data_IF_831440266066
#
_entry.id   IF_831440266066
#
_cell.length_a   1.000
_cell.length_b   1.000
_cell.length_c   1.000
_cell.angle_alpha   90.00
_cell.angle_beta   90.00
_cell.angle_gamma   90.00
#
_symmetry.space_group_name_H-M   'P 1'
#
loop_
_entity.id
_entity.type
_entity.pdbx_description
1 polymer ?
#
# COMPACT_ATOMS: atom_id res chain seq x y z
N UNK A 1 -30.81 76.38 -30.53
CA UNK A 1 -31.82 77.03 -29.69
C UNK A 1 -32.81 75.86 -29.17
N UNK A 2 -32.44 75.77 -27.56
CA UNK A 2 -33.53 75.63 -26.60
C UNK A 2 -33.66 73.96 -26.25
N UNK A 3 -34.06 72.96 -25.79
CA UNK A 3 -34.32 73.19 -24.17
C UNK A 3 -33.95 71.74 -23.55
N UNK A 4 -34.35 71.76 -22.39
CA UNK A 4 -34.69 70.61 -21.55
C UNK A 4 -33.72 69.08 -21.51
N UNK A 5 -33.22 68.04 -20.42
CA UNK A 5 -34.05 68.84 -19.04
C UNK A 5 -34.38 67.61 -18.08
N UNK A 6 -34.43 67.09 -17.08
CA UNK A 6 -33.74 65.81 -16.25
C UNK A 6 -34.45 64.77 -16.14
N UNK A 7 -34.65 63.82 -15.23
CA UNK A 7 -35.04 62.95 -14.89
C UNK A 7 -34.56 61.66 -14.26
N UNK A 8 -34.59 61.62 -12.55
CA UNK A 8 -34.37 61.25 -11.97
C UNK A 8 -35.15 59.55 -11.94
N UNK A 9 -34.04 58.83 -11.23
CA UNK A 9 -35.07 57.28 -11.75
C UNK A 9 -34.60 56.10 -10.53
N UNK A 10 -35.38 56.19 -8.96
CA UNK A 10 -34.72 55.41 -8.32
C UNK A 10 -35.50 54.23 -8.84
N UNK A 11 -34.77 53.35 -8.34
CA UNK A 11 -34.91 51.69 -8.50
C UNK A 11 -34.62 50.64 -7.92
N UNK A 12 -35.85 50.42 -6.66
CA UNK A 12 -35.63 49.57 -5.39
C UNK A 12 -35.06 47.68 -6.05
N UNK A 13 -34.68 47.06 -6.20
CA UNK A 13 -34.17 46.21 -6.55
C UNK A 13 -34.35 45.13 -5.35
N UNK A 14 -35.45 44.06 -5.21
CA UNK A 14 -35.46 43.03 -4.18
C UNK A 14 -35.11 42.10 -5.27
N UNK A 15 -33.85 41.49 -4.97
CA UNK A 15 -33.51 40.32 -4.99
C UNK A 15 -33.66 39.08 -4.12
N UNK A 16 -34.30 38.37 -4.64
CA UNK A 16 -34.36 36.86 -3.74
C UNK A 16 -33.26 35.79 -4.06
N UNK A 17 -32.78 35.39 -2.81
CA UNK A 17 -32.34 33.75 -2.90
C UNK A 17 -31.59 33.40 -3.07
N UNK A 18 -30.30 33.19 -2.77
CA UNK A 18 -29.00 32.53 -2.76
C UNK A 18 -28.79 31.48 -1.28
N UNK A 19 -29.35 30.21 -1.20
CA UNK A 19 -29.10 29.43 -0.05
C UNK A 19 -27.44 29.20 -0.12
N UNK A 20 -26.95 29.70 0.84
CA UNK A 20 -25.30 29.03 1.61
C UNK A 20 -25.17 27.60 1.27
N UNK A 21 -25.08 26.58 0.44
CA UNK A 21 -24.31 25.58 0.41
C UNK A 21 -23.23 25.86 1.64
N UNK A 22 -23.02 25.25 2.71
CA UNK A 22 -21.42 25.01 3.15
C UNK A 22 -21.41 23.53 2.60
N UNK A 23 -21.02 23.91 1.74
CA UNK A 23 -19.85 22.49 1.59
C UNK A 23 -18.50 22.09 2.79
N UNK A 24 -18.65 22.00 3.89
CA UNK A 24 -17.46 21.45 4.48
C UNK A 24 -16.12 20.94 3.47
N UNK A 25 -15.09 21.89 3.12
CA UNK A 25 -14.06 21.34 3.26
C UNK A 25 -13.38 20.61 4.14
N UNK A 26 -13.66 19.12 3.71
CA UNK A 26 -12.47 18.33 4.21
C UNK A 26 -11.08 18.72 4.63
N UNK A 27 -10.76 19.48 5.42
CA UNK A 27 -9.77 20.01 5.26
C UNK A 27 -8.53 18.47 5.18
N UNK A 28 -7.77 18.53 4.33
CA UNK A 28 -6.52 17.65 3.66
C UNK A 28 -5.41 19.15 4.99
N UNK A 29 -5.46 18.41 5.39
CA UNK A 29 -4.15 18.58 6.30
C UNK A 29 -2.80 18.86 5.61
N UNK A 30 -2.51 20.18 4.97
CA UNK A 30 -1.75 20.40 4.31
C UNK A 30 -0.21 20.71 4.86
N UNK A 31 -0.10 19.50 5.37
CA UNK A 31 1.21 19.35 5.85
C UNK A 31 2.34 20.11 4.63
N UNK A 32 3.06 21.29 4.95
CA UNK A 32 3.69 22.40 4.54
C UNK A 32 4.60 21.56 3.56
N UNK A 33 5.71 22.40 2.72
CA UNK A 33 7.11 21.21 1.66
C UNK A 33 8.35 20.54 3.26
N UNK A 34 7.85 20.38 4.21
CA UNK A 34 8.86 19.62 4.73
C UNK A 34 8.94 17.77 4.00
N UNK A 35 10.44 17.74 3.96
CA UNK A 35 10.48 17.01 3.33
C UNK A 35 10.11 15.41 4.35
N UNK A 36 9.62 14.64 3.82
CA UNK A 36 9.04 13.12 4.47
C UNK A 36 10.06 12.73 5.34
N UNK A 37 10.01 12.33 6.68
CA UNK A 37 11.13 11.26 7.41
C UNK A 37 11.59 10.35 6.12
N UNK A 38 12.78 9.63 6.49
CA UNK A 38 13.69 8.95 6.06
C UNK A 38 12.70 7.35 5.37
N UNK A 39 12.26 7.22 6.97
CA UNK A 39 11.14 5.35 6.51
C UNK A 39 10.49 6.17 5.92
N UNK A 40 9.27 7.04 6.17
CA UNK A 40 8.61 7.35 5.25
C UNK A 40 8.35 7.58 3.69
N UNK A 41 10.00 8.11 3.17
CA UNK A 41 10.31 7.98 2.24
C UNK A 41 10.21 6.93 1.47
N UNK A 42 11.05 5.72 2.30
CA UNK A 42 10.94 3.69 1.77
C UNK A 42 9.98 3.76 1.63
N UNK A 43 8.67 3.69 2.62
CA UNK A 43 7.78 3.34 2.60
C UNK A 43 6.65 3.56 0.93
N UNK A 44 6.73 5.20 0.82
CA UNK A 44 6.49 5.98 -0.33
C UNK A 44 7.18 5.07 -1.67
N UNK A 45 8.78 5.22 -1.64
CA UNK A 45 9.18 4.53 -2.58
C UNK A 45 8.99 2.89 -2.81
N UNK A 46 8.61 2.16 -1.58
CA UNK A 46 8.58 0.64 -2.17
C UNK A 46 7.25 0.94 -2.27
N UNK A 47 6.03 2.03 -1.72
CA UNK A 47 4.62 1.50 -2.53
C UNK A 47 4.64 2.41 -4.17
N UNK A 48 5.43 2.64 -4.13
CA UNK A 48 5.22 3.04 -5.79
C UNK A 48 5.77 2.09 -6.42
N UNK A 49 7.24 1.70 -6.31
CA UNK A 49 7.94 0.64 -7.05
C UNK A 49 6.46 -0.46 -7.09
N UNK A 50 5.77 -1.10 -6.41
CA UNK A 50 4.69 -2.20 -6.58
C UNK A 50 3.79 -2.02 -7.23
N UNK A 51 2.94 -0.84 -7.30
CA UNK A 51 2.26 -0.06 -7.76
C UNK A 51 2.66 -0.15 -9.70
N UNK A 52 3.81 0.33 -9.85
CA UNK A 52 4.55 -0.01 -11.30
C UNK A 52 4.93 -1.45 -11.40
N UNK A 53 4.98 -2.08 -10.59
CA UNK A 53 5.68 -3.83 -10.99
C UNK A 53 3.62 -4.23 -11.50
N UNK A 54 2.68 -3.89 -10.22
CA UNK A 54 1.45 -4.82 -10.81
C UNK A 54 1.05 -4.16 -12.15
N UNK A 55 1.67 -3.28 -12.77
CA UNK A 55 1.02 -3.15 -14.18
C UNK A 55 1.38 -4.09 -14.92
N UNK A 56 0.77 -5.60 -14.88
CA UNK A 56 0.54 -6.49 -15.71
C UNK A 56 -0.55 -6.74 -16.73
N UNK A 57 -0.32 -7.00 -17.37
CA UNK A 57 -1.40 -7.19 -18.40
C UNK A 57 -2.38 -8.74 -17.57
N UNK A 58 -3.51 -8.56 -17.77
CA UNK A 58 -4.73 -9.68 -17.71
C UNK A 58 -4.95 -10.37 -18.43
N UNK A 59 -4.40 -11.51 -18.12
CA UNK A 59 -4.72 -12.87 -19.64
C UNK A 59 -6.26 -13.46 -19.65
N UNK A 60 -6.99 -13.20 -18.48
CA UNK A 60 -8.45 -13.46 -18.68
C UNK A 60 -8.73 -14.85 -17.83
N UNK A 61 -7.41 -15.59 -17.39
CA UNK A 61 -7.79 -16.41 -16.29
C UNK A 61 -7.22 -16.42 -14.69
N UNK A 62 -7.95 -16.65 -13.93
CA UNK A 62 -8.08 -16.03 -12.72
C UNK A 62 -6.85 -16.49 -11.98
N UNK A 63 -6.56 -17.81 -11.89
CA UNK A 63 -5.85 -18.50 -11.45
C UNK A 63 -4.03 -17.60 -11.71
N UNK A 64 -3.99 -17.44 -13.02
CA UNK A 64 -2.93 -16.86 -13.59
C UNK A 64 -3.00 -15.47 -12.97
N UNK A 65 -3.94 -14.98 -13.44
CA UNK A 65 -4.36 -13.25 -13.65
C UNK A 65 -3.71 -13.22 -11.33
N UNK A 66 -4.16 -13.77 -10.68
CA UNK A 66 -3.84 -13.49 -9.55
C UNK A 66 -2.33 -13.86 -9.08
N UNK A 67 -1.99 -14.43 -9.56
CA UNK A 67 -0.12 -15.03 -9.02
C UNK A 67 0.45 -14.03 -9.97
N UNK A 68 0.05 -14.02 -11.03
CA UNK A 68 0.84 -12.71 -11.60
C UNK A 68 0.87 -10.75 -11.13
N UNK A 69 0.11 -10.78 -10.24
CA UNK A 69 -0.46 -9.68 -9.66
C UNK A 69 0.01 -9.88 -8.05
N UNK A 70 -0.06 -11.27 -7.71
CA UNK A 70 0.05 -10.97 -6.58
C UNK A 70 2.23 -10.78 -6.24
N UNK A 71 2.64 -11.88 -6.85
CA UNK A 71 3.90 -11.62 -6.84
C UNK A 71 4.37 -10.51 -6.66
N UNK A 72 4.17 -9.15 -7.57
CA UNK A 72 4.99 -7.60 -7.33
C UNK A 72 4.26 -7.24 -6.63
N UNK A 73 3.04 -7.58 -5.86
CA UNK A 73 2.08 -6.96 -4.38
C UNK A 73 3.08 -7.64 -2.94
N UNK A 74 3.43 -9.19 -3.26
CA UNK A 74 4.45 -10.08 -2.36
C UNK A 74 6.04 -8.74 -2.21
N UNK A 75 6.55 -8.79 -3.38
CA UNK A 75 7.81 -7.74 -3.50
C UNK A 75 7.86 -6.24 -2.45
N UNK A 76 6.54 -5.40 -2.76
CA UNK A 76 6.19 -4.69 -2.33
C UNK A 76 5.90 -4.92 -0.86
N UNK A 77 5.25 -5.35 -0.41
CA UNK A 77 4.98 -6.06 1.04
C UNK A 77 6.83 -6.53 1.62
N UNK A 78 7.37 -7.18 1.00
CA UNK A 78 8.61 -7.25 1.51
C UNK A 78 9.73 -6.28 1.54
N UNK A 79 9.82 -5.34 0.28
CA UNK A 79 10.21 -3.86 0.52
C UNK A 79 10.08 -2.97 1.70
N UNK A 80 8.67 -3.03 1.80
CA UNK A 80 8.23 -2.17 3.20
C UNK A 80 8.53 -2.99 4.41
N UNK A 81 8.40 -4.43 4.33
CA UNK A 81 8.82 -4.99 6.25
C UNK A 81 10.39 -4.75 5.99
N UNK A 82 11.30 -4.41 4.97
CA UNK A 82 12.79 -4.06 5.08
C UNK A 82 13.07 -2.62 5.26
N UNK A 83 11.87 -1.24 5.26
CA UNK A 83 12.11 0.12 5.66
C UNK A 83 11.78 0.02 7.40
N UNK A 84 11.17 -0.92 7.28
CA UNK A 84 10.53 -1.58 9.09
C UNK A 84 11.23 -2.09 9.77
N UNK A 85 12.37 -2.68 9.09
CA UNK A 85 13.55 -3.63 9.86
C UNK A 85 14.84 -2.52 9.91
N UNK A 86 14.98 -1.39 9.14
CA UNK A 86 16.06 -0.23 9.86
C UNK A 86 15.28 0.72 10.36
N UNK A 87 13.88 1.02 10.75
CA UNK A 87 13.50 2.05 10.87
C UNK A 87 12.52 2.24 12.38
N UNK A 88 12.24 0.89 12.23
CA UNK A 88 10.93 0.46 13.56
C UNK A 88 11.82 0.57 15.29
N UNK A 89 11.51 0.56 16.24
CA UNK A 89 11.80 0.64 17.27
C UNK A 89 10.40 -0.32 18.06
N UNK A 90 9.83 -0.75 17.90
CA UNK A 90 8.54 -1.29 18.57
C UNK A 90 9.12 -2.89 17.70
N UNK A 91 9.36 -3.86 19.23
CA UNK A 91 9.96 -5.24 18.87
C UNK A 91 8.83 -6.13 18.16
N UNK A 92 7.50 -5.43 18.42
CA UNK A 92 6.30 -6.36 17.67
C UNK A 92 6.10 -5.92 16.25
N UNK A 93 6.43 -4.90 15.88
CA UNK A 93 6.49 -4.68 14.09
C UNK A 93 7.64 -4.95 13.61
N UNK A 94 8.96 -5.19 14.03
CA UNK A 94 10.16 -5.85 13.46
C UNK A 94 9.99 -7.69 13.62
N UNK A 95 9.21 -7.95 14.59
CA UNK A 95 8.55 -9.40 14.28
C UNK A 95 8.18 -9.61 13.12
N UNK A 96 6.86 -8.84 13.13
CA UNK A 96 5.72 -8.99 12.11
C UNK A 96 6.80 -8.65 10.44
N UNK A 97 7.54 -7.85 10.81
CA UNK A 97 8.01 -7.35 9.14
C UNK A 97 8.97 -8.39 9.08
N UNK A 98 10.47 -9.29 9.73
CA UNK A 98 10.54 -10.55 10.09
C UNK A 98 9.81 -11.80 8.90
N UNK A 99 8.57 -12.04 9.54
CA UNK A 99 7.52 -12.79 9.62
C UNK A 99 7.17 -12.72 8.20
N UNK A 100 6.89 -11.51 7.50
CA UNK A 100 6.38 -10.37 6.05
C UNK A 100 6.99 -11.41 5.24
N UNK A 101 8.59 -10.95 5.42
CA UNK A 101 9.71 -11.39 4.75
C UNK A 101 9.62 -12.67 4.11
N UNK A 102 10.03 -13.53 5.46
CA UNK A 102 10.07 -14.83 5.17
C UNK A 102 8.39 -15.65 4.49
N UNK A 103 7.46 -15.43 5.13
CA UNK A 103 6.49 -15.70 4.38
C UNK A 103 5.52 -15.62 2.73
N UNK A 104 6.32 -14.28 2.65
CA UNK A 104 6.29 -13.65 1.17
C UNK A 104 7.32 -13.98 0.20
N UNK A 105 8.37 -14.20 0.55
CA UNK A 105 9.19 -15.37 -0.59
C UNK A 105 8.93 -16.10 -0.17
N UNK A 106 8.37 -17.47 0.36
CA UNK A 106 7.54 -18.77 0.09
C UNK A 106 6.34 -18.55 -0.79
N UNK A 107 5.29 -17.82 -0.99
CA UNK A 107 4.51 -17.46 -1.62
C UNK A 107 4.52 -17.37 -3.00
N UNK A 108 6.10 -15.77 -3.41
CA UNK A 108 6.38 -16.20 -4.32
C UNK A 108 7.11 -17.16 -5.30
N UNK A 109 7.82 -17.89 -4.96
CA UNK A 109 8.28 -19.24 -4.91
C UNK A 109 6.92 -19.99 -5.53
N UNK A 110 6.21 -20.35 -4.65
CA UNK A 110 5.52 -21.14 -4.66
C UNK A 110 4.75 -20.68 -6.02
N UNK A 111 4.25 -19.44 -6.02
CA UNK A 111 3.83 -19.13 -7.42
C UNK A 111 4.72 -18.96 -8.71
N UNK A 112 5.28 -18.38 -8.41
CA UNK A 112 6.35 -18.63 -9.99
C UNK A 112 6.83 -20.17 -10.66
N UNK A 113 6.68 -20.59 -9.48
CA UNK A 113 6.84 -22.89 -9.89
C UNK A 113 5.47 -22.70 -10.34
N UNK A 114 4.21 -22.73 -9.97
CA UNK A 114 3.12 -22.65 -10.32
C UNK A 114 2.64 -22.71 -12.16
N UNK A 115 2.98 -20.77 -12.12
CA UNK A 115 3.27 -20.15 -13.67
C UNK A 115 4.13 -21.37 -14.42
N UNK A 116 5.53 -21.39 -13.92
CA UNK A 116 6.63 -22.03 -15.16
C UNK A 116 6.21 -23.64 -15.87
N UNK A 117 5.02 -24.30 -14.64
CA UNK A 117 4.82 -25.33 -15.00
C UNK A 117 3.44 -25.60 -15.47
N UNK A 118 2.83 -24.27 -15.92
CA UNK A 118 1.73 -23.98 -16.87
C UNK A 118 2.23 -22.99 -18.37
N UNK A 119 3.59 -22.88 -18.35
CA UNK A 119 4.25 -22.27 -19.55
C UNK A 119 4.07 -21.34 -19.54
N UNK A 120 3.33 -20.11 -18.47
CA UNK A 120 3.41 -19.01 -18.37
C UNK A 120 4.76 -18.14 -17.96
N UNK A 121 5.51 -17.23 -18.68
CA UNK A 121 6.18 -16.45 -18.67
C UNK A 121 6.11 -15.87 -17.40
N UNK A 122 6.96 -15.64 -16.10
CA UNK A 122 7.20 -14.66 -14.87
C UNK A 122 7.43 -12.99 -15.77
N UNK A 123 7.26 -12.12 -15.87
CA UNK A 123 7.21 -11.12 -16.41
C UNK A 123 8.54 -10.51 -15.72
N UNK A 124 10.13 -10.48 -15.77
CA UNK A 124 11.22 -10.21 -15.19
C UNK A 124 10.97 -9.20 -13.97
N UNK A 125 10.33 -8.98 -12.90
CA UNK A 125 10.46 -7.52 -11.96
C UNK A 125 10.91 -8.20 -10.96
N UNK A 126 12.18 -7.79 -10.71
CA UNK A 126 12.40 -8.23 -9.19
C UNK A 126 13.24 -9.34 -8.65
N UNK A 127 13.78 -9.96 -9.57
CA UNK A 127 14.62 -10.70 -8.28
C UNK A 127 15.37 -10.91 -7.20
N UNK A 128 15.15 -12.14 -6.66
CA UNK A 128 15.36 -11.74 -4.98
C UNK A 128 16.44 -12.06 -4.40
N UNK A 129 17.31 -10.49 -4.38
CA UNK A 129 18.72 -10.25 -3.85
C UNK A 129 19.16 -10.98 -2.77
N UNK A 130 18.32 -11.51 -2.31
CA UNK A 130 19.17 -12.90 -0.96
C UNK A 130 18.02 -14.22 -0.66
N UNK A 131 18.00 -14.86 -1.37
CA UNK A 131 17.42 -16.33 -0.41
C UNK A 131 17.78 -16.28 0.17
N UNK A 132 16.81 -16.30 1.31
CA UNK A 132 17.54 -17.08 2.82
C UNK A 132 16.73 -18.43 2.80
N UNK A 133 17.94 -19.38 2.90
CA UNK A 133 17.89 -20.96 3.13
C UNK A 133 16.86 -21.55 3.71
N UNK A 134 16.35 -22.32 3.44
CA UNK A 134 15.86 -23.18 4.95
C UNK A 134 16.50 -23.15 5.90
N UNK A 135 18.37 -23.04 6.02
CA UNK A 135 18.66 -23.23 7.21
C UNK A 135 18.39 -21.50 8.36
N UNK A 136 17.96 -20.48 7.31
CA UNK A 136 17.85 -19.41 8.49
C UNK A 136 17.22 -19.03 9.11
N UNK A 137 16.07 -20.31 9.14
CA UNK A 137 15.00 -20.40 9.82
C UNK A 137 15.48 -20.88 11.54
N UNK A 138 16.71 -21.83 11.67
CA UNK A 138 16.75 -22.54 12.83
C UNK A 138 17.74 -21.97 14.14
N UNK A 139 18.24 -20.80 13.55
CA UNK A 139 18.79 -19.69 13.90
C UNK A 139 17.99 -18.66 15.08
N UNK A 140 16.67 -18.19 14.85
CA UNK A 140 15.74 -17.10 15.54
C UNK A 140 15.67 -17.88 16.60
N UNK A 141 15.88 -16.79 17.94
CA UNK A 141 15.91 -17.17 19.35
C UNK A 141 14.37 -17.39 19.44
N UNK A 142 13.98 -18.51 20.32
CA UNK A 142 12.62 -19.22 21.09
C UNK A 142 11.93 -17.93 21.82
N UNK A 143 12.73 -17.08 22.24
CA UNK A 143 12.55 -15.98 23.30
C UNK A 143 11.99 -14.56 22.63
N UNK A 144 10.60 -14.28 22.84
CA UNK A 144 10.26 -12.93 22.89
C UNK A 144 9.43 -12.84 21.05
N UNK A 145 7.62 -13.43 21.52
CA UNK A 145 6.87 -12.26 20.81
C UNK A 145 6.23 -13.78 19.61
N UNK A 146 6.63 -15.12 20.12
CA UNK A 146 6.03 -15.95 18.67
C UNK A 146 5.47 -17.27 19.24
N UNK A 147 5.09 -17.43 20.51
CA UNK A 147 4.09 -18.76 20.83
C UNK A 147 2.80 -18.84 22.22
N UNK A 148 3.35 -17.63 22.63
CA UNK A 148 3.05 -18.05 24.08
C UNK A 148 1.53 -16.83 23.69
N UNK A 149 1.41 -15.94 23.24
CA UNK A 149 0.56 -15.19 23.17
C UNK A 149 -0.37 -15.14 21.82
N UNK A 150 -0.12 -16.07 20.91
CA UNK A 150 -0.98 -16.78 19.79
C UNK A 150 -1.32 -17.90 20.66
N UNK A 151 -1.20 -18.38 21.61
CA UNK A 151 -1.81 -19.74 22.31
C UNK A 151 -3.21 -19.47 22.81
N UNK A 152 -3.48 -18.34 23.01
CA UNK A 152 -4.88 -17.52 23.38
C UNK A 152 -5.78 -16.96 21.73
N UNK A 153 -5.09 -16.84 20.75
CA UNK A 153 -5.79 -16.36 19.28
C UNK A 153 -5.12 -17.30 18.77
N UNK A 154 -6.32 -18.48 17.93
CA UNK A 154 -5.57 -19.38 17.10
C UNK A 154 -5.42 -18.77 15.64
N UNK A 155 -3.65 -18.67 15.88
CA UNK A 155 -3.35 -18.17 14.43
C UNK A 155 -2.95 -19.63 13.72
N UNK A 156 -3.48 -20.15 12.52
CA UNK A 156 -2.96 -20.87 11.56
C UNK A 156 -2.70 -20.67 10.00
N UNK A 157 -1.60 -20.58 9.50
CA UNK A 157 -1.51 -20.71 8.09
C UNK A 157 -1.91 -20.75 6.60
N UNK A 158 -3.01 -20.56 6.07
CA UNK A 158 -3.76 -20.90 5.51
C UNK A 158 -5.61 -21.01 5.76
N UNK A 159 -5.67 -20.65 6.89
CA UNK A 159 -6.74 -20.48 7.28
C UNK A 159 -7.86 -19.46 6.89
N UNK A 160 -8.23 -19.31 5.89
CA UNK A 160 -8.75 -17.89 5.21
C UNK A 160 -9.88 -17.70 6.23
N UNK A 161 -10.18 -16.46 6.69
CA UNK A 161 -10.45 -15.20 7.73
C UNK A 161 -12.31 -15.97 7.08
N UNK A 162 -13.22 -16.46 8.37
CA UNK A 162 -14.37 -17.37 8.54
C UNK A 162 -15.17 -15.90 9.47
#
# INVERSE_FOLDING_TARGET
>A
MRHLGPALGLGLVLTAGTALAQHSAHSSSAHGPGRDPPATQGFKAAHGAMMRAMAVPYTGDPDVDFRLQMIPHHQGAIAMAQVALVHATDPWTRQLAEAVIVEQQREIAEMEAWLTRRGVAVPAGGAPQHVLTADSFRSQSAEAGTRAEMRGQSWAPGAGIR
#
